data_IF_992910258039
#
_entry.id   IF_992910258039
#
_cell.length_a   1.000
_cell.length_b   1.000
_cell.length_c   1.000
_cell.angle_alpha   90.00
_cell.angle_beta   90.00
_cell.angle_gamma   90.00
#
_symmetry.space_group_name_H-M   'P 1'
#
loop_
_entity.id
_entity.type
_entity.pdbx_description
1 polymer ?
#
# COMPACT_ATOMS: atom_id res chain seq x y z
N UNK A 1 -8.49 25.80 -18.57
CA UNK A 1 -9.27 27.45 -17.96
C UNK A 1 -10.00 27.24 -19.45
N UNK A 2 -11.55 27.42 -19.40
CA UNK A 2 -12.19 27.45 -20.89
C UNK A 2 -11.95 29.27 -21.01
N UNK A 3 -11.24 29.58 -22.02
CA UNK A 3 -11.23 30.67 -22.84
C UNK A 3 -12.40 30.75 -23.96
N UNK A 4 -13.30 29.80 -23.84
CA UNK A 4 -14.90 30.41 -24.95
C UNK A 4 -15.95 31.04 -23.52
N UNK A 5 -16.31 32.18 -24.18
CA UNK A 5 -17.33 32.96 -23.15
C UNK A 5 -18.63 32.23 -22.86
N UNK A 6 -18.59 30.86 -22.93
CA UNK A 6 -19.56 29.90 -22.32
C UNK A 6 -19.48 29.91 -20.99
N UNK A 7 -18.33 29.74 -19.80
CA UNK A 7 -18.56 29.50 -18.32
C UNK A 7 -19.24 30.37 -17.57
N UNK A 8 -19.40 31.52 -18.44
CA UNK A 8 -20.51 32.85 -17.60
C UNK A 8 -21.73 32.82 -18.41
N UNK A 9 -23.34 32.95 -17.70
CA UNK A 9 -24.17 33.10 -18.27
C UNK A 9 -24.59 34.59 -18.18
N UNK A 10 -25.18 35.46 -18.56
CA UNK A 10 -25.62 37.08 -18.16
C UNK A 10 -26.47 37.95 -19.26
N UNK A 11 -27.61 38.59 -18.80
CA UNK A 11 -28.20 39.65 -19.68
C UNK A 11 -27.42 40.43 -20.70
N UNK A 12 -28.23 40.06 -21.88
CA UNK A 12 -27.42 40.45 -23.32
C UNK A 12 -28.02 42.07 -22.90
N UNK A 13 -29.32 42.27 -22.84
CA UNK A 13 -29.97 43.68 -22.97
C UNK A 13 -29.55 44.54 -21.44
N UNK A 14 -29.13 45.04 -21.26
CA UNK A 14 -28.99 45.77 -19.57
C UNK A 14 -28.09 47.09 -19.98
N UNK A 15 -28.91 48.37 -19.55
CA UNK A 15 -28.59 49.85 -19.47
C UNK A 15 -27.90 50.11 -18.61
N UNK A 16 -26.64 51.04 -18.43
CA UNK A 16 -25.95 51.45 -17.28
C UNK A 16 -26.18 53.25 -17.67
N UNK A 17 -26.27 53.91 -16.98
CA UNK A 17 -26.30 55.51 -17.65
C UNK A 17 -27.08 55.80 -18.37
N UNK A 18 -28.54 55.00 -19.50
CA UNK A 18 -28.74 55.00 -20.88
C UNK A 18 -27.55 54.66 -21.50
N UNK A 19 -26.60 54.11 -21.40
CA UNK A 19 -25.59 52.93 -22.39
C UNK A 19 -25.74 51.37 -22.05
N UNK A 20 -26.00 50.99 -23.46
CA UNK A 20 -25.74 49.84 -23.54
C UNK A 20 -24.24 49.29 -23.71
N UNK A 21 -23.45 50.54 -24.22
CA UNK A 21 -21.93 50.16 -23.99
C UNK A 21 -21.44 50.11 -22.81
N UNK A 22 -22.13 50.68 -22.01
CA UNK A 22 -21.32 50.72 -20.52
C UNK A 22 -21.59 49.32 -19.86
N UNK A 23 -23.57 49.19 -19.95
CA UNK A 23 -23.87 47.84 -19.50
C UNK A 23 -23.23 46.56 -19.72
N UNK A 24 -22.62 46.27 -21.24
CA UNK A 24 -22.41 45.20 -21.42
C UNK A 24 -20.62 45.43 -20.90
N UNK A 25 -19.63 46.30 -20.54
CA UNK A 25 -18.65 46.65 -20.02
C UNK A 25 -18.97 46.37 -18.92
N UNK A 26 -20.02 46.61 -18.40
CA UNK A 26 -20.10 46.24 -16.49
C UNK A 26 -20.51 44.89 -16.17
N UNK A 27 -21.08 44.23 -17.57
CA UNK A 27 -21.44 42.85 -17.22
C UNK A 27 -20.21 41.84 -17.53
N UNK A 28 -19.26 42.30 -18.63
CA UNK A 28 -17.81 41.54 -18.72
C UNK A 28 -17.47 41.29 -17.93
N UNK A 29 -17.25 42.75 -16.61
CA UNK A 29 -16.21 42.53 -15.67
C UNK A 29 -16.51 42.01 -14.40
N UNK A 30 -17.37 41.97 -14.47
CA UNK A 30 -17.98 41.17 -13.25
C UNK A 30 -18.57 39.91 -13.54
N UNK A 31 -18.68 39.25 -14.77
CA UNK A 31 -18.36 38.15 -15.37
C UNK A 31 -17.02 37.21 -15.01
N UNK A 32 -16.64 38.18 -15.22
CA UNK A 32 -15.00 37.48 -15.08
C UNK A 32 -14.39 37.84 -13.89
N UNK A 33 -14.97 38.55 -13.06
CA UNK A 33 -14.57 38.50 -11.50
C UNK A 33 -15.32 37.32 -10.78
N UNK A 34 -16.43 37.08 -10.96
CA UNK A 34 -17.19 35.56 -10.98
C UNK A 34 -16.12 34.58 -11.13
N UNK A 35 -16.20 34.64 -12.34
CA UNK A 35 -15.72 33.26 -12.81
C UNK A 35 -13.85 33.13 -12.12
N UNK A 36 -13.62 34.11 -11.91
CA UNK A 36 -12.24 34.00 -11.13
C UNK A 36 -12.22 33.33 -9.77
N UNK A 37 -13.07 34.18 -8.69
CA UNK A 37 -13.72 33.70 -7.53
C UNK A 37 -14.00 32.05 -7.70
N UNK A 38 -15.03 31.61 -8.42
CA UNK A 38 -15.40 30.69 -8.73
C UNK A 38 -14.14 29.40 -8.60
N UNK A 39 -13.44 29.82 -9.98
CA UNK A 39 -12.30 28.58 -9.80
C UNK A 39 -11.17 28.79 -9.08
N UNK A 40 -10.98 30.58 -8.14
CA UNK A 40 -10.16 30.32 -6.97
C UNK A 40 -10.62 28.93 -6.08
N UNK A 41 -11.99 29.18 -5.27
CA UNK A 41 -13.18 27.71 -4.68
C UNK A 41 -12.31 26.36 -5.34
N UNK A 42 -12.58 26.59 -6.52
CA UNK A 42 -12.63 25.24 -7.04
C UNK A 42 -11.15 24.68 -6.82
N UNK A 43 -10.21 25.19 -7.41
CA UNK A 43 -8.74 25.45 -7.68
C UNK A 43 -7.98 24.29 -5.78
N UNK A 44 -8.95 25.11 -4.97
CA UNK A 44 -8.73 25.17 -3.29
C UNK A 44 -8.85 23.44 -3.33
N UNK A 45 -10.17 23.08 -3.64
CA UNK A 45 -10.72 21.96 -3.22
C UNK A 45 -10.16 21.12 -4.08
N UNK A 46 -9.80 21.36 -5.55
CA UNK A 46 -8.74 20.34 -6.09
C UNK A 46 -7.49 19.94 -5.13
N UNK A 47 -7.12 21.24 -4.72
CA UNK A 47 -5.54 20.89 -3.66
C UNK A 47 -5.62 20.13 -2.95
N UNK A 48 -6.68 20.31 -2.17
CA UNK A 48 -7.15 20.12 -0.46
C UNK A 48 -7.85 19.02 -0.32
N UNK A 49 -8.19 18.62 -1.84
CA UNK A 49 -8.72 17.24 -1.86
C UNK A 49 -8.52 16.18 -0.73
N UNK A 50 -8.98 15.23 -0.37
CA UNK A 50 -8.98 13.77 -0.13
C UNK A 50 -9.81 12.78 -0.47
N UNK A 51 -9.12 11.09 -0.63
CA UNK A 51 -9.72 10.25 -1.06
C UNK A 51 -11.19 10.47 -1.02
N UNK A 52 -11.64 10.11 0.27
CA UNK A 52 -12.83 10.13 1.27
C UNK A 52 -13.41 11.40 1.40
N UNK A 53 -13.21 12.69 0.63
CA UNK A 53 -13.98 13.29 0.82
C UNK A 53 -14.98 13.84 -0.43
N UNK A 54 -14.95 13.36 -1.32
CA UNK A 54 -15.32 13.62 -2.78
C UNK A 54 -16.37 14.80 -2.48
N UNK A 55 -17.59 13.86 -2.02
CA UNK A 55 -18.75 14.35 -1.78
C UNK A 55 -19.01 16.16 -1.08
N UNK A 56 -18.17 15.94 0.01
CA UNK A 56 -18.01 17.47 0.75
C UNK A 56 -17.54 18.23 -0.34
N UNK A 57 -16.61 18.02 -1.19
CA UNK A 57 -15.75 19.19 -2.11
C UNK A 57 -17.26 19.85 -3.20
N UNK A 58 -17.44 18.40 -3.76
CA UNK A 58 -18.54 18.62 -4.72
C UNK A 58 -20.11 19.45 -4.04
N UNK A 59 -20.45 19.38 -2.69
CA UNK A 59 -21.49 20.11 -2.25
C UNK A 59 -20.88 21.60 -1.97
N UNK A 60 -19.59 21.78 -1.46
CA UNK A 60 -19.02 22.79 -1.16
C UNK A 60 -18.98 23.71 -2.77
N UNK A 61 -18.57 23.24 -3.50
CA UNK A 61 -18.77 23.61 -5.01
C UNK A 61 -20.11 24.33 -5.69
N UNK A 62 -20.75 22.95 -5.03
CA UNK A 62 -22.37 23.43 -5.65
C UNK A 62 -22.85 24.71 -5.06
N UNK A 63 -22.30 24.90 -3.70
CA UNK A 63 -22.99 26.23 -2.88
C UNK A 63 -22.08 27.44 -2.82
N UNK A 64 -21.41 27.51 -3.35
CA UNK A 64 -20.17 28.55 -4.47
C UNK A 64 -20.88 28.79 -5.74
N UNK A 65 -21.13 27.98 -6.26
CA UNK A 65 -22.17 28.36 -7.43
C UNK A 65 -23.63 28.66 -7.08
N UNK A 66 -24.31 28.51 -6.28
CA UNK A 66 -25.51 29.35 -6.02
C UNK A 66 -25.59 30.37 -4.67
N UNK A 67 -24.50 30.32 -4.49
CA UNK A 67 -23.81 31.17 -3.80
C UNK A 67 -23.79 33.34 -5.08
N UNK A 68 -23.00 32.47 -6.20
CA UNK A 68 -22.98 33.15 -7.34
C UNK A 68 -24.52 33.43 -7.91
N UNK A 69 -24.99 32.76 -8.11
CA UNK A 69 -26.33 33.17 -8.94
C UNK A 69 -27.14 33.97 -8.07
N UNK A 70 -26.95 33.74 -6.83
CA UNK A 70 -27.94 34.83 -6.26
C UNK A 70 -27.22 36.05 -5.59
N UNK A 71 -26.13 36.36 -5.76
CA UNK A 71 -25.35 37.93 -6.14
C UNK A 71 -25.41 38.05 -7.22
N UNK A 72 -25.60 37.36 -8.31
CA UNK A 72 -25.44 38.22 -9.74
C UNK A 72 -26.53 37.84 -10.36
N UNK A 73 -27.79 37.18 -9.48
CA UNK A 73 -29.48 37.86 -9.96
C UNK A 73 -30.03 39.00 -10.74
N UNK A 74 -29.90 39.94 -9.80
CA UNK A 74 -29.87 41.64 -10.68
C UNK A 74 -29.56 41.63 -12.07
N UNK A 75 -28.16 41.26 -12.31
CA UNK A 75 -27.62 40.98 -13.74
C UNK A 75 -27.85 39.45 -14.54
N UNK A 76 -28.43 38.94 -13.91
CA UNK A 76 -28.65 37.49 -14.49
C UNK A 76 -27.38 36.96 -14.73
N UNK A 77 -26.49 37.33 -13.70
CA UNK A 77 -24.83 36.31 -13.99
C UNK A 77 -25.22 34.75 -13.30
N UNK A 78 -24.59 33.88 -14.38
CA UNK A 78 -24.81 32.76 -13.32
C UNK A 78 -23.48 31.84 -14.03
N UNK A 79 -23.22 31.16 -13.51
CA UNK A 79 -22.16 29.97 -14.21
C UNK A 79 -23.23 28.74 -14.68
N UNK A 80 -22.30 28.50 -16.54
CA UNK A 80 -23.38 27.71 -16.91
C UNK A 80 -22.89 26.40 -16.36
N UNK A 81 -24.24 25.42 -16.35
CA UNK A 81 -24.79 24.07 -16.06
C UNK A 81 -23.14 23.42 -16.69
N UNK A 82 -23.36 23.10 -17.82
CA UNK A 82 -22.14 22.63 -18.60
C UNK A 82 -20.00 22.88 -17.90
N UNK A 83 -20.24 24.31 -17.63
CA UNK A 83 -18.71 24.17 -16.78
C UNK A 83 -18.86 23.94 -15.23
N UNK A 84 -20.24 24.07 -14.46
CA UNK A 84 -20.10 23.24 -13.40
C UNK A 84 -19.84 21.94 -12.99
N UNK A 85 -20.41 21.25 -14.15
CA UNK A 85 -20.40 20.04 -14.45
C UNK A 85 -18.59 19.40 -14.72
N UNK A 86 -18.47 19.94 -15.35
CA UNK A 86 -16.37 19.84 -15.66
C UNK A 86 -15.93 20.15 -14.56
N UNK A 87 -16.31 20.87 -13.76
CA UNK A 87 -15.26 21.17 -12.49
C UNK A 87 -15.87 20.07 -10.92
N UNK A 88 -16.80 19.46 -11.69
CA UNK A 88 -17.18 18.50 -10.41
C UNK A 88 -16.72 16.92 -10.70
N UNK A 89 -16.37 16.80 -12.52
CA UNK A 89 -15.96 15.74 -12.84
C UNK A 89 -14.75 15.87 -12.56
N UNK A 90 -13.97 17.09 -12.68
CA UNK A 90 -12.33 17.19 -12.20
C UNK A 90 -12.12 17.00 -10.52
N UNK A 91 -13.01 16.86 -10.13
CA UNK A 91 -13.26 16.73 -8.22
C UNK A 91 -12.72 15.41 -8.64
N UNK A 92 -13.79 14.36 -9.23
CA UNK A 92 -14.20 13.28 -8.89
C UNK A 92 -13.18 12.54 -9.86
N UNK A 93 -12.50 13.11 -10.03
CA UNK A 93 -11.25 12.08 -11.23
C UNK A 93 -10.21 12.51 -10.47
N UNK A 94 -9.75 13.74 -9.77
CA UNK A 94 -8.99 13.67 -8.44
C UNK A 94 -8.99 12.67 -7.79
N UNK A 95 -10.32 12.71 -6.46
CA UNK A 95 -10.02 11.38 -5.89
C UNK A 95 -9.80 10.10 -6.54
N UNK A 96 -10.05 9.68 -7.48
CA UNK A 96 -9.88 8.35 -8.08
C UNK A 96 -8.48 8.40 -8.01
N UNK A 97 -8.06 9.07 -8.69
CA UNK A 97 -6.23 9.40 -8.79
C UNK A 97 -5.99 9.41 -7.50
N UNK A 98 -6.40 9.95 -6.30
CA UNK A 98 -5.54 9.90 -5.25
C UNK A 98 -5.59 8.53 -4.81
N UNK A 99 -7.01 7.90 -4.81
CA UNK A 99 -7.45 6.28 -4.46
C UNK A 99 -5.91 5.51 -5.24
N UNK A 100 -5.90 5.97 -6.17
CA UNK A 100 -4.85 4.83 -7.13
C UNK A 100 -3.36 5.41 -6.74
N UNK A 101 -3.40 6.38 -6.40
CA UNK A 101 -1.49 6.51 -5.80
C UNK A 101 -1.63 6.11 -4.06
N UNK A 102 -2.65 6.05 -3.23
CA UNK A 102 -2.56 5.51 -2.01
C UNK A 102 -2.12 3.77 -2.28
N UNK A 103 -2.96 2.83 -3.18
CA UNK A 103 -2.80 1.67 -3.52
C UNK A 103 -1.61 1.33 -4.01
N UNK A 104 -0.72 2.50 -4.78
CA UNK A 104 0.51 2.18 -5.64
C UNK A 104 1.37 1.77 -4.15
N UNK A 105 1.66 3.31 -3.45
CA UNK A 105 2.24 3.27 -2.03
C UNK A 105 2.30 1.97 -1.43
N UNK A 106 1.18 1.46 -1.27
CA UNK A 106 0.76 0.54 -0.45
C UNK A 106 1.70 -0.47 -0.91
N UNK A 107 0.90 -1.24 -2.28
CA UNK A 107 1.92 -1.94 -3.00
C UNK A 107 3.78 -1.75 -2.93
N UNK A 108 4.17 -0.80 -3.21
CA UNK A 108 5.58 -0.07 -3.45
C UNK A 108 5.80 -1.09 -1.95
N UNK A 109 5.31 -0.48 -0.91
CA UNK A 109 5.78 -1.01 0.64
C UNK A 109 5.73 -2.14 1.22
N UNK A 110 4.84 -3.37 0.53
CA UNK A 110 4.79 -4.62 0.67
C UNK A 110 5.57 -4.91 -0.81
N UNK A 111 5.78 -4.57 -1.32
CA UNK A 111 7.19 -5.44 -1.93
C UNK A 111 8.40 -5.18 -1.45
N UNK A 112 8.72 -3.96 -0.88
CA UNK A 112 9.79 -3.35 -0.62
C UNK A 112 10.23 -4.66 0.42
N UNK A 113 8.76 -4.44 1.78
CA UNK A 113 9.34 -5.70 2.61
C UNK A 113 9.10 -6.62 2.11
N UNK A 114 8.63 -7.57 1.51
CA UNK A 114 9.14 -8.82 0.74
C UNK A 114 10.29 -8.70 0.48
N UNK A 115 11.16 -7.98 -0.27
CA UNK A 115 12.26 -7.87 -1.01
C UNK A 115 13.32 -8.11 0.31
N UNK A 116 13.27 -7.01 1.59
CA UNK A 116 13.93 -7.36 2.69
C UNK A 116 14.09 -8.22 3.53
N UNK A 117 12.79 -9.34 3.68
CA UNK A 117 12.48 -10.28 3.90
C UNK A 117 13.10 -11.36 3.47
N UNK A 118 13.24 -11.82 2.26
CA UNK A 118 13.46 -12.14 1.15
C UNK A 118 15.39 -12.12 1.38
N UNK A 119 15.98 -11.24 1.32
CA UNK A 119 17.30 -10.30 1.47
C UNK A 119 17.71 -10.94 2.79
N UNK A 120 16.85 -11.29 3.90
CA UNK A 120 17.07 -11.49 5.67
C UNK A 120 17.70 -13.11 5.49
N UNK A 121 16.31 -13.88 4.58
CA UNK A 121 16.45 -15.62 4.56
C UNK A 121 17.58 -15.74 4.08
N UNK A 122 17.52 -14.72 2.90
CA UNK A 122 19.15 -15.40 2.25
C UNK A 122 20.42 -14.85 3.15
N UNK A 123 20.25 -14.44 3.48
CA UNK A 123 21.76 -13.72 4.47
C UNK A 123 21.76 -14.54 5.89
N UNK A 124 20.46 -15.07 6.19
CA UNK A 124 20.79 -16.61 7.22
C UNK A 124 21.14 -18.07 6.60
N UNK A 125 20.51 -18.16 5.16
CA UNK A 125 21.27 -19.78 4.54
C UNK A 125 22.43 -19.61 4.67
N UNK A 126 23.21 -18.12 4.06
CA UNK A 126 24.50 -18.25 4.07
C UNK A 126 25.25 -17.96 5.20
N UNK A 127 24.42 -17.63 6.06
CA UNK A 127 25.74 -17.72 7.42
C UNK A 127 25.51 -19.06 7.89
N UNK A 128 24.40 -20.03 8.15
CA UNK A 128 24.58 -21.30 8.66
C UNK A 128 25.11 -22.06 7.74
N UNK A 129 25.19 -21.90 6.31
CA UNK A 129 26.16 -22.92 5.52
C UNK A 129 27.08 -22.61 5.84
N UNK A 130 27.81 -21.24 5.78
CA UNK A 130 29.12 -20.71 6.21
C UNK A 130 29.31 -21.89 7.28
N UNK A 131 28.71 -21.48 8.63
CA UNK A 131 29.02 -22.20 10.00
C UNK A 131 28.90 -23.73 9.80
N UNK A 132 27.94 -24.63 9.09
CA UNK A 132 28.33 -26.04 8.75
C UNK A 132 29.60 -26.54 7.83
N UNK A 133 29.86 -25.53 7.30
CA UNK A 133 31.02 -25.49 6.54
C UNK A 133 32.20 -25.46 7.56
N UNK A 134 32.63 -24.69 8.28
CA UNK A 134 33.46 -24.47 8.77
C UNK A 134 33.72 -26.06 10.06
N UNK A 135 32.71 -26.26 10.57
CA UNK A 135 32.26 -27.22 11.08
C UNK A 135 32.59 -28.64 10.61
N UNK A 136 32.68 -28.83 9.10
CA UNK A 136 33.07 -29.85 8.49
C UNK A 136 34.38 -29.87 8.36
N UNK A 137 34.57 -28.83 8.31
CA UNK A 137 36.47 -29.09 7.75
C UNK A 137 37.33 -28.60 9.30
N UNK A 138 36.45 -28.62 10.20
CA UNK A 138 37.44 -28.88 11.68
C UNK A 138 36.79 -30.24 11.90
N UNK A 139 35.75 -31.10 11.42
CA UNK A 139 36.39 -32.56 11.45
C UNK A 139 36.98 -33.51 10.73
N UNK A 140 37.22 -32.98 9.56
CA UNK A 140 37.99 -33.62 8.44
C UNK A 140 39.50 -33.84 8.79
N UNK A 141 40.13 -32.52 9.24
CA UNK A 141 41.75 -32.16 9.98
C UNK A 141 41.55 -33.63 10.92
N UNK A 142 41.28 -33.90 11.57
CA UNK A 142 41.64 -34.89 12.50
C UNK A 142 41.64 -36.39 11.94
N UNK A 143 40.00 -36.74 11.55
CA UNK A 143 39.93 -38.03 10.60
C UNK A 143 41.06 -38.37 9.68
N UNK A 144 42.12 -37.40 8.69
CA UNK A 144 43.36 -38.06 8.04
C UNK A 144 44.19 -38.09 8.99
N UNK A 145 44.81 -38.20 10.64
CA UNK A 145 45.55 -38.77 11.34
C UNK A 145 44.95 -39.91 12.35
N UNK A 146 43.96 -40.51 12.12
CA UNK A 146 43.09 -41.80 12.57
C UNK A 146 43.36 -42.60 12.17
N UNK A 147 44.23 -44.00 12.49
CA UNK A 147 44.20 -44.89 12.05
C UNK A 147 42.40 -45.84 12.19
N UNK A 148 42.47 -46.99 11.72
CA UNK A 148 40.84 -47.71 11.29
C UNK A 148 40.51 -48.05 12.69
N UNK A 149 39.80 -47.39 13.49
CA UNK A 149 38.69 -47.27 14.70
C UNK A 149 37.77 -46.95 15.09
N UNK A 150 36.71 -47.02 16.31
CA UNK A 150 36.01 -46.37 17.05
C UNK A 150 35.58 -45.53 16.80
N UNK A 151 36.83 -44.88 17.10
CA UNK A 151 36.83 -43.13 17.37
C UNK A 151 37.10 -42.61 15.85
N UNK A 152 37.71 -42.85 14.55
CA UNK A 152 37.54 -42.73 13.42
C UNK A 152 35.96 -42.85 12.89
N UNK A 153 35.42 -44.14 12.95
CA UNK A 153 33.85 -44.16 12.70
C UNK A 153 33.15 -43.13 13.31
N UNK A 154 33.25 -43.05 14.54
CA UNK A 154 32.31 -41.51 15.06
C UNK A 154 32.15 -40.48 14.64
N UNK A 155 34.10 -39.98 14.23
CA UNK A 155 33.66 -38.52 13.44
C UNK A 155 33.19 -38.96 11.88
N UNK A 156 33.34 -40.05 11.12
CA UNK A 156 33.11 -40.41 9.78
C UNK A 156 31.21 -39.84 9.89
N UNK A 157 30.57 -40.98 11.09
CA UNK A 157 29.13 -40.43 11.30
C UNK A 157 28.75 -39.07 11.29
N UNK A 158 29.34 -38.46 12.15
CA UNK A 158 29.32 -37.04 12.75
C UNK A 158 29.35 -36.14 11.20
N UNK A 159 30.18 -36.07 10.50
CA UNK A 159 30.59 -35.58 8.83
C UNK A 159 29.12 -35.96 8.06
N UNK A 160 29.11 -37.30 7.94
CA UNK A 160 27.77 -37.37 7.04
C UNK A 160 26.61 -36.58 7.76
N UNK A 161 26.35 -36.65 9.42
CA UNK A 161 25.21 -36.00 10.01
C UNK A 161 25.29 -34.39 9.36
N UNK A 162 26.97 -33.62 9.31
CA UNK A 162 27.13 -32.54 8.63
C UNK A 162 26.63 -31.96 7.53
N UNK A 163 26.82 -33.28 6.34
CA UNK A 163 26.92 -33.25 4.81
C UNK A 163 25.28 -33.12 4.64
N UNK A 164 24.50 -33.84 5.59
CA UNK A 164 23.19 -33.98 5.44
C UNK A 164 22.51 -32.72 5.65
N UNK A 165 23.22 -31.99 6.66
CA UNK A 165 22.51 -30.40 7.06
C UNK A 165 22.80 -29.39 5.68
N UNK A 166 24.31 -29.49 5.31
CA UNK A 166 24.69 -28.98 4.09
C UNK A 166 23.18 -28.72 3.35
N UNK A 167 23.50 -30.10 2.90
CA UNK A 167 22.55 -30.27 1.79
C UNK A 167 21.10 -29.91 2.32
N UNK A 168 20.45 -30.64 3.19
CA UNK A 168 18.98 -29.55 3.68
C UNK A 168 18.82 -28.56 3.96
N UNK A 169 19.70 -27.22 4.13
CA UNK A 169 20.02 -26.04 3.82
C UNK A 169 19.90 -25.55 2.64
N UNK A 170 20.58 -26.39 1.44
CA UNK A 170 20.85 -25.58 -0.04
C UNK A 170 19.27 -26.42 -0.70
N UNK A 171 19.14 -27.38 -0.39
CA UNK A 171 17.59 -27.61 -0.94
C UNK A 171 16.46 -26.56 -0.39
N UNK A 172 16.49 -26.03 0.81
CA UNK A 172 15.73 -25.54 1.11
C UNK A 172 15.97 -23.92 0.76
N UNK A 173 17.40 -23.29 0.57
CA UNK A 173 17.38 -21.97 -0.26
C UNK A 173 17.14 -21.83 -1.85
N UNK A 174 17.14 -23.23 -2.57
CA UNK A 174 17.14 -23.23 -3.79
C UNK A 174 15.75 -23.37 -4.22
N UNK A 175 14.49 -24.20 -3.17
CA UNK A 175 13.05 -24.25 -2.99
C UNK A 175 12.63 -23.16 -2.65
N UNK A 176 12.63 -22.07 -3.84
CA UNK A 176 11.87 -20.69 -3.56
C UNK A 176 10.57 -21.02 -3.16
N UNK A 177 9.52 -22.12 -3.28
CA UNK A 177 8.00 -22.39 -2.62
C UNK A 177 7.85 -23.33 -1.28
N UNK A 178 9.37 -23.47 -0.74
CA UNK A 178 9.50 -23.95 0.57
C UNK A 178 9.32 -22.78 1.69
N UNK A 179 9.17 -23.29 2.69
CA UNK A 179 8.93 -22.31 3.84
C UNK A 179 8.04 -23.09 4.94
N UNK A 180 7.98 -21.91 6.19
CA UNK A 180 6.99 -21.80 7.12
C UNK A 180 5.83 -20.90 6.67
N UNK A 181 4.44 -21.76 6.94
CA UNK A 181 3.01 -20.90 7.33
C UNK A 181 3.04 -20.49 8.39
N UNK A 182 2.42 -19.58 9.02
CA UNK A 182 2.25 -19.53 10.48
C UNK A 182 1.33 -18.66 10.72
N UNK A 183 0.37 -18.96 11.68
CA UNK A 183 -1.15 -18.19 11.86
C UNK A 183 -0.89 -17.51 13.36
N UNK A 184 -1.03 -16.05 13.13
CA UNK A 184 -0.91 -15.35 14.59
C UNK A 184 -1.96 -14.55 14.83
N UNK A 185 -2.25 -14.13 16.19
CA UNK A 185 -3.13 -13.03 16.56
C UNK A 185 -2.53 -12.51 17.26
N UNK A 186 -3.15 -10.92 17.78
CA UNK A 186 -2.62 -9.82 18.66
C UNK A 186 -3.69 -9.09 18.78
N UNK A 187 -4.83 -9.02 19.50
CA UNK A 187 -5.77 -8.51 20.31
C UNK A 187 -5.38 -6.73 19.99
N UNK A 188 -4.33 -6.21 20.12
CA UNK A 188 -4.14 -4.97 19.76
C UNK A 188 -3.39 -4.57 18.86
N UNK A 189 -3.66 -5.40 17.42
CA UNK A 189 -3.26 -5.19 16.78
C UNK A 189 -4.40 -5.57 15.71
N UNK A 190 -5.01 -6.46 15.65
CA UNK A 190 -5.79 -6.85 14.50
C UNK A 190 -7.32 -7.06 15.04
N UNK A 191 -7.58 -6.86 16.59
CA UNK A 191 -9.05 -6.99 17.44
C UNK A 191 -8.99 -8.26 17.91
N UNK A 192 -10.16 -8.12 18.40
CA UNK A 192 -10.93 -9.86 18.77
C UNK A 192 -11.23 -10.77 17.81
N UNK A 193 -10.77 -11.81 17.83
CA UNK A 193 -11.30 -13.11 17.14
C UNK A 193 -11.05 -12.56 15.27
N UNK A 194 -9.79 -11.98 15.60
CA UNK A 194 -8.83 -11.72 14.42
C UNK A 194 -7.28 -12.26 14.07
N UNK A 195 -7.14 -13.29 13.16
CA UNK A 195 -6.03 -13.69 12.99
C UNK A 195 -5.56 -13.94 11.94
N UNK A 196 -4.07 -13.49 11.28
CA UNK A 196 -3.47 -13.61 9.79
C UNK A 196 -2.63 -14.78 9.45
N UNK A 197 -2.57 -15.13 8.51
CA UNK A 197 -1.77 -16.10 7.99
C UNK A 197 -0.84 -15.34 7.70
N UNK A 198 0.36 -15.83 7.23
CA UNK A 198 1.43 -15.36 6.72
C UNK A 198 2.50 -16.60 6.18
N UNK A 199 3.68 -16.44 5.87
CA UNK A 199 4.76 -17.18 4.81
C UNK A 199 5.86 -16.27 5.45
N UNK A 200 6.75 -17.24 5.41
CA UNK A 200 8.29 -16.75 6.18
C UNK A 200 9.33 -18.26 5.05
N UNK A 201 10.30 -17.32 4.14
CA UNK A 201 11.44 -18.46 3.97
C UNK A 201 12.48 -18.78 5.09
N UNK A 202 12.77 -17.65 6.27
CA UNK A 202 13.33 -17.79 6.86
C UNK A 202 14.07 -19.48 7.54
N UNK A 203 15.27 -19.49 7.95
CA UNK A 203 15.59 -20.65 8.85
C UNK A 203 15.27 -21.02 10.24
N UNK A 204 14.81 -19.64 10.59
CA UNK A 204 14.01 -19.49 12.07
C UNK A 204 12.56 -18.45 11.91
N UNK A 205 11.62 -19.16 11.38
CA UNK A 205 9.87 -18.47 11.65
C UNK A 205 9.61 -17.79 12.87
N UNK A 206 10.35 -18.22 13.75
CA UNK A 206 9.75 -17.30 15.42
C UNK A 206 10.73 -16.13 15.10
N UNK A 207 12.02 -16.04 14.51
CA UNK A 207 12.38 -14.44 14.42
C UNK A 207 11.88 -13.88 13.86
N UNK A 208 10.85 -13.94 12.21
CA UNK A 208 9.97 -13.19 11.71
C UNK A 208 8.83 -12.55 13.05
N UNK A 209 8.16 -13.76 13.40
CA UNK A 209 7.32 -13.43 14.43
C UNK A 209 7.58 -12.55 15.50
N UNK A 210 8.58 -12.36 16.34
CA UNK A 210 8.93 -11.52 16.61
C UNK A 210 9.19 -10.15 15.91
N UNK A 211 10.32 -9.86 14.94
CA UNK A 211 9.94 -8.81 14.26
C UNK A 211 8.73 -8.17 14.32
N UNK A 212 7.62 -8.87 13.66
CA UNK A 212 6.90 -8.41 13.20
C UNK A 212 5.99 -7.55 14.71
N UNK A 213 6.36 -8.06 16.03
CA UNK A 213 5.99 -7.53 16.72
C UNK A 213 6.61 -6.39 17.61
N UNK A 214 7.53 -6.20 17.12
CA UNK A 214 8.93 -4.67 17.93
C UNK A 214 8.25 -3.35 16.65
N UNK A 215 7.14 -3.32 15.64
CA UNK A 215 7.31 -1.92 15.61
C UNK A 215 6.12 -1.33 15.69
N UNK A 216 5.06 -1.79 16.28
CA UNK A 216 3.77 -1.05 16.59
C UNK A 216 2.91 -1.72 17.74
N UNK A 217 3.02 -2.46 18.18
CA UNK A 217 1.88 -3.08 19.02
C UNK A 217 1.99 -3.66 20.46
N UNK A 218 1.07 -3.30 21.08
CA UNK A 218 1.57 -3.38 22.75
C UNK A 218 1.95 -5.03 23.05
N UNK A 219 1.43 -5.74 22.49
CA UNK A 219 1.51 -7.11 22.86
C UNK A 219 2.34 -7.84 21.73
N UNK A 220 2.95 -9.03 22.06
CA UNK A 220 3.50 -9.89 21.17
C UNK A 220 2.30 -10.72 20.11
N UNK A 221 2.85 -11.12 19.21
CA UNK A 221 1.84 -12.22 18.53
C UNK A 221 2.03 -13.32 19.23
N UNK A 222 0.94 -13.98 19.34
CA UNK A 222 0.72 -15.51 19.94
C UNK A 222 0.21 -16.35 18.28
N UNK A 223 1.24 -17.28 18.52
CA UNK A 223 1.40 -18.08 17.39
C UNK A 223 0.42 -19.74 17.71
N UNK A 224 -0.63 -19.69 16.86
CA UNK A 224 -1.40 -20.76 17.03
C UNK A 224 -0.91 -21.99 15.94
N UNK A 225 -0.36 -21.56 14.53
CA UNK A 225 0.03 -22.60 14.14
C UNK A 225 1.32 -22.28 13.24
N UNK A 226 2.54 -22.89 13.20
CA UNK A 226 3.43 -23.26 12.75
C UNK A 226 3.84 -24.16 11.82
N UNK A 227 3.91 -24.36 10.28
CA UNK A 227 4.12 -25.58 9.97
C UNK A 227 5.05 -25.46 8.80
N UNK A 228 6.18 -26.36 8.34
CA UNK A 228 6.95 -26.36 7.28
C UNK A 228 6.40 -27.21 6.09
N UNK A 229 6.37 -26.47 5.31
CA UNK A 229 6.18 -27.03 4.18
C UNK A 229 7.18 -26.93 2.39
N UNK A 230 7.06 -27.81 1.40
CA UNK A 230 7.97 -27.39 0.56
C UNK A 230 7.15 -26.98 -0.58
N UNK A 231 5.67 -26.76 -0.43
CA UNK A 231 5.23 -25.92 -1.39
C UNK A 231 4.46 -25.31 -0.31
N UNK A 232 5.04 -24.24 0.13
CA UNK A 232 4.45 -23.47 1.87
C UNK A 232 3.52 -21.93 0.53
N UNK A 233 3.89 -21.94 -0.61
CA UNK A 233 2.98 -20.55 -1.39
C UNK A 233 1.43 -21.45 -1.87
N UNK A 234 1.41 -22.98 -1.81
CA UNK A 234 -0.30 -23.24 -2.36
C UNK A 234 -0.80 -23.30 -1.18
N UNK A 235 0.13 -23.78 0.37
CA UNK A 235 -1.07 -24.19 1.28
C UNK A 235 -0.97 -22.59 1.81
N UNK A 236 -0.35 -21.66 1.73
CA UNK A 236 -0.75 -20.62 2.20
C UNK A 236 -2.01 -20.18 1.49
N UNK A 237 -2.33 -20.20 0.13
CA UNK A 237 -3.20 -19.50 -0.77
C UNK A 237 -4.79 -20.47 -0.33
N UNK A 238 -4.06 -21.64 -0.16
CA UNK A 238 -5.53 -22.44 0.28
C UNK A 238 -6.07 -21.71 1.73
N UNK A 239 -5.51 -21.82 2.78
CA UNK A 239 -5.40 -20.98 4.40
C UNK A 239 -6.39 -19.81 3.80
N UNK A 240 -5.59 -19.01 3.02
CA UNK A 240 -6.14 -17.66 3.44
C UNK A 240 -7.20 -17.46 2.26
N UNK A 241 -7.90 -18.29 1.52
CA UNK A 241 -9.20 -18.56 0.79
C UNK A 241 -9.92 -19.11 1.62
N UNK A 242 -9.50 -19.94 2.43
CA UNK A 242 -10.90 -21.04 3.60
C UNK A 242 -11.07 -20.08 4.91
N UNK A 243 -10.19 -19.04 5.02
CA UNK A 243 -10.59 -18.33 5.93
C UNK A 243 -11.12 -16.87 5.95
N UNK A 244 -11.01 -16.31 4.43
CA UNK A 244 -11.84 -15.26 4.59
C UNK A 244 -13.37 -15.57 3.83
N UNK A 245 -13.39 -17.10 4.03
CA UNK A 245 -14.93 -16.89 4.15
C UNK A 245 -15.65 -17.08 5.24
N UNK A 246 -14.77 -16.90 6.31
CA UNK A 246 -15.63 -17.65 7.56
C UNK A 246 -15.58 -16.27 8.21
N UNK A 247 -14.95 -14.66 7.75
CA UNK A 247 -15.10 -13.03 7.85
C UNK A 247 -15.24 -12.13 7.17
N UNK A 248 -16.86 -12.39 6.63
CA UNK A 248 -18.20 -12.03 6.53
C UNK A 248 -18.78 -11.65 7.58
#
# INVERSE_FOLDING_TARGET
MARGGGAVLSATSWLVNNSAAQGRKMISEFSKLTLRAYNAEANTLVRDLRAYNVDAAIARLSKTRETIARLGSTMHIRLSDTYHSLRVEELELTADYLVKVEEEKERIREERERQREDAKAQREFEREKARLLKEQAHYHGPIDRLSDGGDRTALEQKLAEIEAAIKGVEDREANIRAGYVYVISNIGAFGPDVVKIGLTRRLDPLDRVRELGDASVPFRFDVHVLVFSEDAVSRFIELDRGISVVTM
#
